data_IF_964144237819
#
_entry.id   IF_964144237819
#
_cell.length_a   1.000
_cell.length_b   1.000
_cell.length_c   1.000
_cell.angle_alpha   90.00
_cell.angle_beta   90.00
_cell.angle_gamma   90.00
#
_symmetry.space_group_name_H-M   'P 1'
#
loop_
_entity.id
_entity.type
_entity.pdbx_description
1 polymer ?
#
# COMPACT_ATOMS: atom_id res chain seq x y z
N UNK A 1 47.71 -4.79 0.22
CA UNK A 1 46.60 -4.50 -0.43
C UNK A 1 45.70 -5.79 -0.14
N UNK A 2 44.72 -5.47 1.03
CA UNK A 2 43.69 -6.64 0.99
C UNK A 2 42.39 -6.46 0.11
N UNK A 3 42.75 -7.86 -1.32
CA UNK A 3 41.93 -8.03 -1.85
C UNK A 3 40.20 -8.40 -1.44
N UNK A 4 39.39 -7.36 -0.59
CA UNK A 4 38.20 -8.08 -0.39
C UNK A 4 37.40 -9.01 -0.71
N UNK A 5 37.45 -10.37 -0.62
CA UNK A 5 36.34 -10.92 -1.03
C UNK A 5 34.85 -10.36 -1.25
N UNK A 6 34.56 -10.26 -2.47
CA UNK A 6 33.39 -9.75 -2.29
C UNK A 6 32.62 -10.81 -2.44
N UNK A 7 30.89 -10.57 -1.60
CA UNK A 7 30.09 -11.95 -1.25
C UNK A 7 29.40 -12.52 -2.53
N UNK A 8 29.07 -13.23 -2.60
CA UNK A 8 28.48 -13.67 -4.07
C UNK A 8 27.18 -12.21 -4.53
N UNK A 9 26.75 -11.95 -3.38
CA UNK A 9 25.11 -10.88 -3.32
C UNK A 9 25.65 -10.16 -3.60
N UNK A 10 27.14 -8.99 -3.50
CA UNK A 10 27.61 -8.24 -3.96
C UNK A 10 27.84 -8.04 -5.53
N UNK A 11 28.45 -9.16 -6.10
CA UNK A 11 28.69 -9.27 -7.70
C UNK A 11 27.32 -9.34 -8.57
N UNK A 12 26.45 -9.80 -7.72
CA UNK A 12 25.06 -10.04 -8.65
C UNK A 12 24.59 -8.61 -8.70
N UNK A 13 24.33 -7.56 -7.63
CA UNK A 13 24.37 -6.59 -7.39
C UNK A 13 24.99 -5.35 -8.40
N UNK A 14 26.44 -5.47 -8.53
CA UNK A 14 27.05 -4.70 -9.53
C UNK A 14 26.33 -5.26 -11.08
N UNK A 15 26.22 -6.28 -11.63
CA UNK A 15 25.13 -6.20 -12.49
C UNK A 15 24.06 -5.62 -12.97
N UNK A 16 23.13 -5.70 -11.62
CA UNK A 16 21.81 -4.65 -11.64
C UNK A 16 21.95 -3.54 -11.57
N UNK A 17 23.32 -2.95 -11.36
CA UNK A 17 23.33 -1.68 -11.56
C UNK A 17 23.79 -0.84 -13.15
N UNK A 18 24.21 -1.97 -14.10
CA UNK A 18 24.10 -1.64 -15.69
C UNK A 18 22.41 -1.06 -16.11
N UNK A 19 22.80 -0.62 -17.24
CA UNK A 19 21.35 0.25 -17.45
C UNK A 19 20.32 -0.62 -17.91
N UNK A 20 20.84 -1.31 -18.69
CA UNK A 20 19.57 -2.56 -19.13
C UNK A 20 19.06 -3.33 -18.08
N UNK A 21 19.57 -3.30 -16.91
CA UNK A 21 19.33 -4.24 -15.89
C UNK A 21 18.05 -3.42 -15.29
N UNK A 22 18.41 -2.39 -14.90
CA UNK A 22 17.93 -1.03 -14.18
C UNK A 22 16.59 -0.50 -15.68
N UNK A 23 16.69 -0.77 -16.55
CA UNK A 23 15.39 -1.15 -17.32
C UNK A 23 14.63 -1.63 -16.88
N UNK A 24 15.02 -3.41 -16.86
CA UNK A 24 14.27 -4.07 -16.60
C UNK A 24 13.55 -4.27 -15.57
N UNK A 25 14.05 -3.38 -14.60
CA UNK A 25 13.43 -3.67 -13.17
C UNK A 25 12.41 -2.37 -13.25
N UNK A 26 12.45 -0.99 -13.97
CA UNK A 26 11.80 -0.58 -14.58
C UNK A 26 10.27 -0.78 -14.96
N UNK A 27 10.58 -1.85 -16.07
CA UNK A 27 9.57 -2.45 -17.00
C UNK A 27 8.95 -3.29 -15.59
N UNK A 28 9.14 -3.89 -14.82
CA UNK A 28 8.65 -4.75 -14.08
C UNK A 28 8.19 -3.87 -12.71
N UNK A 29 8.88 -3.28 -12.50
CA UNK A 29 8.15 -2.22 -11.35
C UNK A 29 6.52 -1.53 -12.46
N UNK A 30 7.02 -1.27 -13.48
CA UNK A 30 5.85 -1.06 -14.64
C UNK A 30 4.42 -2.27 -14.59
N UNK A 31 4.93 -3.76 -14.82
CA UNK A 31 3.78 -4.15 -15.07
C UNK A 31 3.17 -4.74 -13.78
N UNK A 32 3.57 -3.98 -12.92
CA UNK A 32 2.57 -4.60 -11.49
C UNK A 32 3.39 -5.37 -10.62
N UNK A 33 4.60 -6.12 -10.44
CA UNK A 33 5.22 -6.93 -9.93
C UNK A 33 5.38 -6.83 -8.22
N UNK A 34 5.03 -7.85 -7.61
CA UNK A 34 5.50 -7.62 -6.19
C UNK A 34 7.41 -7.41 -5.96
N UNK A 35 7.58 -6.64 -4.94
CA UNK A 35 9.04 -7.22 -4.59
C UNK A 35 9.63 -8.44 -4.50
N UNK A 36 8.54 -9.38 -3.82
CA UNK A 36 8.95 -10.88 -3.79
C UNK A 36 9.07 -11.66 -5.15
N UNK A 37 8.24 -11.16 -6.25
CA UNK A 37 8.42 -11.78 -7.45
C UNK A 37 9.57 -11.28 -8.08
N UNK A 38 9.61 -10.15 -8.24
CA UNK A 38 11.07 -9.11 -9.31
C UNK A 38 12.44 -10.51 -8.20
N UNK A 39 12.14 -10.65 -6.47
CA UNK A 39 13.22 -11.11 -6.14
C UNK A 39 13.78 -12.33 -6.62
N UNK A 40 12.55 -13.43 -6.70
CA UNK A 40 12.52 -14.90 -7.10
C UNK A 40 12.79 -14.72 -8.84
N UNK A 41 12.11 -13.61 -9.72
CA UNK A 41 12.87 -13.73 -11.09
C UNK A 41 14.51 -13.39 -11.48
N UNK A 42 15.09 -12.41 -10.04
CA UNK A 42 16.40 -12.50 -10.28
C UNK A 42 16.89 -13.62 -9.48
N UNK A 43 16.31 -14.36 -8.70
CA UNK A 43 16.93 -15.38 -8.12
C UNK A 43 17.40 -15.29 -6.83
N UNK A 44 17.23 -14.36 -5.72
CA UNK A 44 17.57 -13.58 -4.73
C UNK A 44 16.53 -13.80 -3.43
N UNK A 45 16.99 -13.13 -2.48
CA UNK A 45 15.67 -13.52 -1.58
C UNK A 45 15.47 -12.05 -1.29
N UNK A 46 14.37 -11.78 -0.74
CA UNK A 46 13.26 -10.38 -0.58
C UNK A 46 14.49 -9.55 0.08
N UNK A 47 14.84 -10.18 1.51
CA UNK A 47 15.94 -9.29 2.38
C UNK A 47 16.91 -8.89 1.96
N UNK A 48 17.59 -9.37 0.57
CA UNK A 48 19.04 -8.90 -0.22
C UNK A 48 18.61 -7.97 -0.91
N UNK A 49 17.08 -7.90 -1.82
CA UNK A 49 16.63 -7.09 -2.42
C UNK A 49 16.61 -5.75 -1.77
N UNK A 50 15.89 -5.91 -0.57
CA UNK A 50 15.69 -4.65 0.50
C UNK A 50 17.08 -4.06 0.80
N UNK A 51 18.26 -4.56 1.05
CA UNK A 51 19.29 -4.10 1.27
C UNK A 51 20.48 -3.68 -0.25
N UNK A 52 19.89 -4.30 -1.07
CA UNK A 52 20.14 -3.19 -2.60
C UNK A 52 19.90 -1.88 -2.81
N UNK A 53 18.01 -2.40 -1.97
CA UNK A 53 17.53 -1.15 -2.62
C UNK A 53 18.07 0.33 -1.12
N UNK A 54 18.48 0.04 -0.38
CA UNK A 54 19.13 0.84 0.40
C UNK A 54 20.84 0.80 0.63
N UNK A 55 21.31 0.44 -1.00
CA UNK A 55 23.06 0.80 -0.74
C UNK A 55 22.92 1.50 -1.83
N UNK A 56 22.16 0.96 -3.19
CA UNK A 56 22.14 1.69 -4.57
C UNK A 56 20.74 2.32 -4.50
N UNK A 57 20.95 3.52 -4.82
CA UNK A 57 20.05 4.24 -5.00
C UNK A 57 19.19 4.36 -6.46
N UNK A 58 19.72 3.89 -7.00
CA UNK A 58 19.47 3.52 -8.40
C UNK A 58 18.75 2.56 -9.09
N UNK A 59 19.02 1.15 -8.38
CA UNK A 59 17.82 0.50 -8.28
C UNK A 59 16.59 0.58 -7.41
N UNK A 60 16.53 1.59 -6.38
CA UNK A 60 15.24 2.18 -5.39
C UNK A 60 14.99 2.86 -6.70
N UNK A 61 15.03 4.13 -7.29
CA UNK A 61 14.90 5.22 -8.52
C UNK A 61 14.37 3.87 -9.54
N UNK A 62 15.27 3.36 -9.97
CA UNK A 62 14.17 2.84 -10.92
C UNK A 62 12.86 1.90 -10.70
N UNK A 63 12.86 1.32 -9.43
CA UNK A 63 11.49 0.95 -8.44
C UNK A 63 10.54 1.81 -8.34
N UNK A 64 10.65 3.09 -8.14
CA UNK A 64 9.64 3.83 -7.71
C UNK A 64 9.40 4.52 -8.98
N UNK A 65 10.10 4.97 -9.76
CA UNK A 65 10.20 5.71 -11.20
C UNK A 65 8.89 4.66 -12.16
N UNK A 66 9.16 3.41 -11.81
CA UNK A 66 8.57 2.63 -12.41
C UNK A 66 6.68 2.11 -11.78
N UNK A 67 7.10 2.89 -10.77
CA UNK A 67 5.25 3.00 -10.06
C UNK A 67 4.48 3.79 -9.94
N UNK A 68 5.62 5.40 -9.61
CA UNK A 68 4.55 6.76 -9.53
C UNK A 68 3.88 7.14 -10.93
N UNK A 69 5.09 6.60 -12.19
CA UNK A 69 4.20 7.11 -13.65
C UNK A 69 3.08 6.49 -13.78
N UNK A 70 2.88 5.41 -13.38
CA UNK A 70 1.52 4.43 -13.52
C UNK A 70 0.34 5.15 -12.94
N UNK A 71 0.72 4.76 -11.57
CA UNK A 71 -0.24 5.16 -10.51
C UNK A 71 -0.82 6.84 -11.36
N UNK A 72 -0.16 7.98 -11.65
CA UNK A 72 -0.21 9.22 -11.99
C UNK A 72 -1.37 8.83 -13.75
N UNK A 73 -0.99 7.86 -14.27
CA UNK A 73 -1.03 7.59 -16.18
C UNK A 73 -2.43 6.74 -15.51
N UNK A 74 -2.97 5.83 -14.75
CA UNK A 74 -4.06 5.40 -14.43
C UNK A 74 -5.05 6.33 -13.75
N UNK A 75 -4.88 7.58 -12.65
CA UNK A 75 -5.11 8.28 -12.77
C UNK A 75 -5.85 9.00 -13.09
N UNK A 76 -5.01 9.85 -13.79
CA UNK A 76 -5.30 10.20 -15.24
C UNK A 76 -6.77 9.55 -16.08
N UNK A 77 -6.29 8.24 -16.70
CA UNK A 77 -7.16 7.49 -17.14
C UNK A 77 -8.71 7.41 -16.68
N UNK A 78 -8.43 7.48 -15.08
CA UNK A 78 -9.54 7.14 -14.48
C UNK A 78 -10.53 8.33 -14.50
N UNK A 79 -9.61 9.53 -14.62
CA UNK A 79 -10.35 10.81 -14.48
C UNK A 79 -11.13 11.00 -15.74
N UNK A 80 -10.26 10.63 -17.01
CA UNK A 80 -10.94 11.11 -17.98
C UNK A 80 -12.20 9.99 -18.15
N UNK A 81 -11.69 8.24 -18.07
CA UNK A 81 -13.30 7.64 -17.46
C UNK A 81 -14.44 8.33 -16.83
N UNK A 82 -13.68 8.31 -15.78
CA UNK A 82 -14.88 9.72 -14.92
C UNK A 82 -15.95 10.72 -15.40
N UNK A 83 -14.99 11.68 -16.07
CA UNK A 83 -15.64 12.69 -16.81
C UNK A 83 -16.66 12.44 -18.15
N UNK A 84 -16.31 11.03 -18.99
CA UNK A 84 -16.16 10.78 -20.14
C UNK A 84 -15.61 11.66 -21.03
N UNK A 85 -15.30 10.70 -22.06
CA UNK A 85 -14.19 11.54 -23.33
C UNK A 85 -14.76 11.05 -24.61
N UNK A 86 -14.24 11.94 -25.43
CA UNK A 86 -14.62 11.68 -27.02
C UNK A 86 -13.80 11.15 -27.50
N UNK A 87 -13.95 9.79 -28.17
CA UNK A 87 -13.03 9.14 -29.43
C UNK A 87 -13.24 9.22 -30.82
N UNK A 88 -12.59 9.57 -31.20
CA UNK A 88 -12.25 9.25 -32.99
C UNK A 88 -11.87 8.09 -33.24
N UNK A 89 -12.90 7.70 -33.89
CA UNK A 89 -12.28 6.39 -34.60
C UNK A 89 -12.51 6.88 -36.02
N UNK A 90 -11.24 6.92 -36.42
CA UNK A 90 -10.82 6.38 -38.16
C UNK A 90 -10.99 4.98 -38.37
N UNK A 91 -12.10 4.93 -39.27
CA UNK A 91 -11.80 3.53 -39.95
C UNK A 91 -11.31 4.02 -41.56
N UNK A 92 -9.96 3.26 -41.68
CA UNK A 92 -9.43 3.36 -43.44
C UNK A 92 -9.77 2.13 -44.27
N UNK A 93 -11.20 2.07 -44.82
CA UNK A 93 -11.33 1.00 -45.66
C UNK A 93 -10.60 1.23 -47.12
N UNK A 94 -9.16 0.41 -47.22
CA UNK A 94 -8.35 0.68 -48.42
C UNK A 94 -9.26 -0.56 -49.65
N UNK A 95 -10.10 0.44 -50.24
CA UNK A 95 -10.27 -1.15 -51.76
C UNK A 95 -9.43 -1.26 -52.54
N UNK A 96 -8.97 -2.42 -52.97
CA UNK A 96 -8.05 -2.52 -53.93
C UNK A 96 -9.10 -2.69 -55.62
N UNK A 97 -9.15 -2.42 -56.93
CA UNK A 97 -9.67 -3.08 -57.58
C UNK A 97 -8.37 -2.78 -58.77
N UNK A 98 -8.04 -4.03 -59.30
CA UNK A 98 -7.52 -4.24 -60.15
C UNK A 98 -5.84 -3.83 -60.53
N UNK A 99 -5.42 -3.94 -59.11
CA UNK A 99 -3.51 -4.06 -58.79
C UNK A 99 -3.19 -2.36 -58.28
N UNK A 100 -4.54 -1.69 -58.79
CA UNK A 100 -3.76 -0.44 -58.29
C UNK A 100 -4.94 0.51 -56.96
N UNK A 101 -4.71 0.90 -55.79
CA UNK A 101 -5.32 1.43 -54.85
C UNK A 101 -5.42 3.01 -55.58
N UNK A 102 -7.13 2.76 -55.54
CA UNK A 102 -8.09 3.74 -56.35
C UNK A 102 -8.87 4.41 -54.94
N UNK A 103 -8.78 4.03 -53.81
CA UNK A 103 -9.59 5.07 -53.02
C UNK A 103 -9.53 4.76 -51.47
N UNK A 104 -8.56 5.76 -50.56
CA UNK A 104 -8.98 5.58 -48.84
C UNK A 104 -9.91 6.55 -48.48
N UNK A 105 -10.75 6.18 -48.32
CA UNK A 105 -11.86 6.63 -47.45
C UNK A 105 -12.07 7.24 -45.89
N UNK A 106 -11.57 7.79 -45.34
CA UNK A 106 -11.25 8.64 -44.25
C UNK A 106 -12.66 8.40 -43.63
N UNK A 107 -13.44 7.64 -42.59
CA UNK A 107 -14.50 8.16 -42.10
C UNK A 107 -13.93 8.21 -40.61
N UNK A 108 -14.06 9.25 -40.09
CA UNK A 108 -13.74 9.98 -38.77
C UNK A 108 -15.48 9.73 -38.04
N UNK A 109 -15.48 9.01 -37.07
CA UNK A 109 -16.76 8.85 -36.55
C UNK A 109 -16.44 9.28 -34.88
N UNK A 110 -17.22 10.40 -34.74
CA UNK A 110 -16.98 10.79 -33.12
C UNK A 110 -17.64 10.10 -32.46
N UNK A 111 -16.88 9.18 -30.88
CA UNK A 111 -17.82 8.29 -30.45
C UNK A 111 -17.37 9.31 -28.96
N UNK A 112 -19.05 9.41 -28.27
CA UNK A 112 -18.93 9.83 -27.14
C UNK A 112 -19.15 8.93 -25.97
N UNK A 113 -17.91 8.63 -25.51
CA UNK A 113 -17.76 7.40 -24.29
C UNK A 113 -18.54 8.16 -23.15
N UNK A 114 -19.62 7.32 -22.67
CA UNK A 114 -20.44 7.99 -21.27
C UNK A 114 -19.23 8.11 -20.39
N UNK A 115 -19.91 9.02 -19.08
CA UNK A 115 -18.68 8.67 -17.73
C UNK A 115 -19.25 7.77 -17.09
N UNK A 116 -17.99 6.49 -16.64
CA UNK A 116 -18.37 5.54 -16.44
C UNK A 116 -18.56 5.53 -14.70
N UNK A 117 -19.70 5.30 -14.16
CA UNK A 117 -19.87 5.20 -12.45
C UNK A 117 -19.34 4.79 -11.64
N UNK A 118 -18.57 3.30 -12.07
CA UNK A 118 -17.71 2.83 -10.72
C UNK A 118 -16.46 3.28 -11.02
N UNK A 119 -15.98 4.60 -11.89
CA UNK A 119 -14.54 5.28 -11.59
C UNK A 119 -14.88 6.32 -10.94
N UNK A 120 -16.55 7.07 -10.73
CA UNK A 120 -16.94 7.98 -9.90
C UNK A 120 -17.10 8.00 -8.96
N UNK A 121 -17.10 6.36 -8.33
CA UNK A 121 -17.79 5.83 -7.42
C UNK A 121 -16.08 5.70 -6.45
N UNK A 122 -15.21 5.07 -7.26
CA UNK A 122 -13.66 4.76 -6.64
C UNK A 122 -13.46 5.89 -6.55
N UNK A 123 -13.39 7.38 -7.27
CA UNK A 123 -12.60 8.75 -6.78
C UNK A 123 -13.23 8.95 -5.96
N UNK A 124 -14.21 9.10 -5.46
CA UNK A 124 -15.45 9.97 -4.35
C UNK A 124 -14.91 9.13 -3.53
N UNK A 125 -14.99 7.79 -3.18
CA UNK A 125 -14.68 6.95 -2.06
C UNK A 125 -12.89 7.21 -1.56
N UNK A 126 -12.08 7.59 -2.26
CA UNK A 126 -10.69 7.95 -1.90
C UNK A 126 -10.59 9.15 -1.98
N UNK A 127 -11.16 10.53 -1.81
CA UNK A 127 -10.89 11.83 -1.81
C UNK A 127 -12.06 12.35 -0.72
N UNK A 128 -13.50 11.97 -0.62
CA UNK A 128 -14.49 11.98 0.31
C UNK A 128 -14.88 11.34 0.68
N UNK A 129 -13.90 10.26 1.72
CA UNK A 129 -14.08 8.74 2.57
C UNK A 129 -15.40 9.43 3.30
N UNK A 130 -15.53 10.57 4.13
CA UNK A 130 -16.67 10.64 4.82
C UNK A 130 -17.72 11.38 4.54
N UNK A 131 -18.38 11.20 3.69
CA UNK A 131 -19.53 11.35 2.38
C UNK A 131 -20.01 9.58 2.23
N UNK A 132 -18.71 9.33 1.25
CA UNK A 132 -19.34 7.78 0.40
C UNK A 132 -18.61 6.87 0.85
N UNK A 133 -17.96 6.81 1.82
CA UNK A 133 -17.48 5.31 1.90
C UNK A 133 -18.35 4.68 2.60
N UNK A 134 -19.27 3.66 1.99
CA UNK A 134 -19.58 2.90 2.21
C UNK A 134 -20.09 2.08 3.95
N UNK A 135 -20.71 2.10 5.18
CA UNK A 135 -20.88 1.85 6.42
C UNK A 135 -20.05 2.48 6.97
N UNK A 136 -20.13 3.65 6.89
CA UNK A 136 -19.39 4.78 7.71
C UNK A 136 -19.64 5.02 9.55
N UNK A 137 -20.60 4.45 9.69
CA UNK A 137 -21.46 4.01 10.82
C UNK A 137 -21.06 2.27 11.83
N UNK A 138 -20.47 1.68 10.68
CA UNK A 138 -20.10 0.83 11.23
C UNK A 138 -18.46 0.56 11.73
N UNK A 139 -18.06 1.91 11.80
CA UNK A 139 -16.80 2.28 12.82
C UNK A 139 -17.29 2.00 14.04
N UNK A 140 -16.83 0.73 14.47
CA UNK A 140 -17.21 0.61 15.88
C UNK A 140 -16.15 0.85 16.89
N UNK A 141 -16.52 2.28 17.26
CA UNK A 141 -15.75 2.18 18.80
C UNK A 141 -15.82 1.45 19.71
N UNK A 142 -14.96 0.23 19.36
CA UNK A 142 -13.98 -0.60 20.82
C UNK A 142 -14.43 0.18 21.73
N UNK A 143 -15.75 0.17 22.29
CA UNK A 143 -15.88 0.55 23.68
C UNK A 143 -14.97 -0.52 24.96
N UNK A 144 -14.32 -0.24 25.71
CA UNK A 144 -13.71 -1.63 26.56
C UNK A 144 -14.57 -2.12 27.36
N UNK A 145 -16.06 -2.24 27.09
CA UNK A 145 -16.56 -3.64 27.56
C UNK A 145 -16.91 -4.78 26.30
N UNK A 146 -16.47 -4.37 25.18
CA UNK A 146 -16.42 -5.31 23.97
C UNK A 146 -15.22 -6.10 23.86
N UNK A 147 -14.71 -6.03 24.99
CA UNK A 147 -12.98 -6.79 25.15
C UNK A 147 -13.45 -8.51 25.02
N UNK A 148 -14.95 -8.79 25.83
CA UNK A 148 -14.68 -10.24 26.37
C UNK A 148 -14.81 -11.48 24.94
N UNK A 149 -14.39 -11.87 24.61
CA UNK A 149 -14.37 -12.54 23.79
C UNK A 149 -14.15 -14.29 24.04
N UNK A 150 -15.57 -14.75 24.31
CA UNK A 150 -16.09 -15.95 24.55
C UNK A 150 -15.59 -16.95 23.67
N UNK A 151 -14.27 -17.94 23.52
CA UNK A 151 -14.04 -18.76 22.59
C UNK A 151 -14.21 -19.95 22.94
N UNK A 152 -15.58 -20.83 22.54
CA UNK A 152 -15.64 -22.02 22.51
C UNK A 152 -14.85 -22.90 21.52
N UNK A 153 -13.80 -23.59 22.23
CA UNK A 153 -13.53 -24.25 21.28
C UNK A 153 -13.76 -25.89 20.81
N UNK A 154 -14.57 -26.11 20.20
CA UNK A 154 -15.01 -27.87 19.62
C UNK A 154 -13.91 -28.08 19.00
N UNK A 155 -13.65 -29.57 19.45
CA UNK A 155 -12.70 -30.48 18.68
C UNK A 155 -13.91 -30.87 17.78
N UNK A 156 -13.60 -30.79 16.68
CA UNK A 156 -13.96 -31.40 15.11
C UNK A 156 -13.59 -33.31 16.00
N UNK A 157 -15.00 -34.10 16.07
CA UNK A 157 -14.64 -35.33 15.78
C UNK A 157 -14.86 -36.08 14.76
N UNK A 158 -13.56 -36.45 14.62
CA UNK A 158 -13.44 -37.05 13.07
C UNK A 158 -15.08 -37.95 12.70
N UNK A 159 -15.24 -37.76 11.49
CA UNK A 159 -15.99 -38.39 10.97
C UNK A 159 -16.72 -40.03 11.36
N UNK A 160 -17.92 -40.46 12.19
CA UNK A 160 -18.67 -41.51 11.87
C UNK A 160 -19.47 -41.43 11.00
N UNK A 161 -19.34 -42.75 10.02
CA UNK A 161 -19.77 -43.38 9.07
C UNK A 161 -20.72 -43.76 9.77
N UNK A 162 -22.53 -44.18 9.04
CA UNK A 162 -23.79 -44.61 9.54
C UNK A 162 -23.88 -45.61 10.09
N UNK A 163 -24.56 -45.90 11.39
CA UNK A 163 -25.53 -46.47 11.84
C UNK A 163 -25.99 -48.04 11.78
N UNK A 164 -25.90 -48.43 13.03
CA UNK A 164 -26.79 -49.49 13.61
C UNK A 164 -26.96 -50.33 15.14
N UNK A 165 -27.82 -50.06 16.09
CA UNK A 165 -27.87 -50.45 16.95
C UNK A 165 -26.93 -50.97 18.19
N UNK A 166 -27.52 -49.97 19.16
CA UNK A 166 -27.99 -50.71 19.95
C UNK A 166 -27.67 -51.27 21.65
N UNK A 167 -27.72 -50.25 22.76
CA UNK A 167 -28.31 -50.96 23.94
C UNK A 167 -28.06 -49.04 24.99
N UNK A 168 -29.45 -49.17 26.34
CA UNK A 168 -29.08 -48.34 26.77
C UNK A 168 -28.48 -49.27 28.17
N UNK A 169 -27.90 -48.33 28.88
CA UNK A 169 -27.45 -48.06 29.80
C UNK A 169 -26.32 -47.26 30.13
N UNK A 170 -26.05 -45.91 30.96
CA UNK A 170 -25.61 -45.22 32.25
C UNK A 170 -24.35 -44.66 31.13
N UNK A 171 -24.58 -42.76 30.40
CA UNK A 171 -23.36 -42.08 30.58
C UNK A 171 -23.76 -40.72 30.77
N UNK A 172 -24.95 -40.51 30.90
CA UNK A 172 -25.01 -39.03 30.66
C UNK A 172 -24.75 -38.42 32.26
N UNK A 173 -23.55 -38.85 32.14
CA UNK A 173 -22.83 -37.86 33.66
C UNK A 173 -21.76 -37.33 33.16
N UNK A 174 -21.08 -38.08 31.92
CA UNK A 174 -19.70 -37.71 31.45
C UNK A 174 -19.44 -36.58 30.38
N UNK A 175 -20.78 -36.40 29.70
CA UNK A 175 -20.68 -34.79 28.87
C UNK A 175 -20.95 -33.59 29.04
N UNK A 176 -21.04 -33.20 30.33
CA UNK A 176 -20.80 -32.24 31.10
C UNK A 176 -19.62 -32.01 31.47
N UNK A 177 -18.67 -32.57 31.75
CA UNK A 177 -16.83 -32.47 32.26
C UNK A 177 -15.69 -31.80 30.78
N UNK A 178 -16.26 -31.95 29.98
CA UNK A 178 -15.18 -31.53 28.46
C UNK A 178 -15.62 -30.49 27.62
N UNK A 179 -16.21 -29.50 28.50
CA UNK A 179 -16.09 -28.25 27.98
C UNK A 179 -15.17 -27.32 29.06
N UNK A 180 -14.37 -27.36 29.04
CA UNK A 180 -13.39 -26.34 29.92
C UNK A 180 -12.89 -24.92 29.08
N UNK A 181 -14.29 -24.39 29.36
CA UNK A 181 -14.20 -22.62 29.75
C UNK A 181 -12.62 -22.37 30.31
N UNK A 182 -11.66 -21.50 29.33
CA UNK A 182 -10.77 -20.76 29.92
C UNK A 182 -11.35 -19.44 30.10
N UNK A 183 -11.94 -18.48 31.12
CA UNK A 183 -11.72 -17.02 31.36
C UNK A 183 -10.24 -16.90 31.47
N UNK A 184 -9.91 -15.62 30.15
CA UNK A 184 -9.01 -14.94 30.38
C UNK A 184 -8.69 -14.01 31.34
N UNK A 185 -8.69 -13.96 32.12
CA UNK A 185 -8.57 -12.92 33.10
C UNK A 185 -8.07 -11.46 33.00
N UNK A 186 -9.11 -10.25 32.59
CA UNK A 186 -8.70 -9.09 31.94
C UNK A 186 -7.94 -8.30 33.12
N UNK A 187 -6.50 -7.38 33.03
CA UNK A 187 -5.70 -7.10 34.03
C UNK A 187 -6.68 -6.21 34.56
N UNK A 188 -6.82 -6.21 36.13
CA UNK A 188 -7.38 -5.21 37.13
C UNK A 188 -6.82 -3.63 36.78
N UNK A 189 -7.62 -3.04 37.12
CA UNK A 189 -7.65 -1.48 37.09
C UNK A 189 -6.33 -1.20 37.95
N UNK A 190 -6.46 -1.68 38.62
CA UNK A 190 -4.38 -1.11 39.42
C UNK A 190 -3.51 -1.52 38.48
N UNK A 191 -3.39 -3.24 37.76
CA UNK A 191 -2.39 -3.40 36.99
C UNK A 191 -2.33 -2.19 35.77
N UNK A 192 -3.99 -1.94 34.94
CA UNK A 192 -3.85 -1.00 33.82
C UNK A 192 -3.33 0.63 34.43
N UNK A 193 -3.52 1.10 35.68
CA UNK A 193 -3.40 2.11 36.27
C UNK A 193 -1.85 2.04 36.33
N UNK A 194 -0.74 0.98 36.74
CA UNK A 194 0.27 0.85 37.07
C UNK A 194 1.05 1.17 35.49
N UNK A 195 0.74 0.21 34.71
CA UNK A 195 0.78 0.44 33.00
C UNK A 195 0.82 1.54 32.59
N UNK A 196 -0.08 2.27 32.56
CA UNK A 196 -0.51 3.61 32.37
C UNK A 196 0.05 4.74 32.88
N UNK A 197 0.65 4.33 34.30
CA UNK A 197 1.71 5.20 35.15
C UNK A 197 3.46 5.11 34.38
N UNK A 198 3.69 3.55 33.98
CA UNK A 198 4.62 3.06 33.70
C UNK A 198 4.82 3.54 32.16
N UNK A 199 3.77 3.73 31.08
CA UNK A 199 4.31 4.11 29.86
C UNK A 199 3.90 5.62 29.84
N UNK A 200 3.47 6.72 30.88
CA UNK A 200 3.67 8.38 31.27
C UNK A 200 4.99 8.32 31.52
N UNK A 201 5.60 7.31 33.01
CA UNK A 201 7.02 7.20 32.90
C UNK A 201 8.03 7.33 31.56
N UNK A 202 7.56 6.60 30.75
CA UNK A 202 8.29 6.07 29.29
C UNK A 202 8.42 6.96 28.56
N UNK A 203 7.03 7.79 28.16
CA UNK A 203 6.94 9.13 27.39
C UNK A 203 7.41 10.28 28.32
N UNK A 204 7.56 10.32 29.28
CA UNK A 204 8.11 11.57 29.96
C UNK A 204 9.85 11.69 29.64
N UNK A 205 10.69 10.35 29.93
CA UNK A 205 11.83 10.03 29.41
C UNK A 205 11.79 10.32 28.10
N UNK A 206 11.05 9.75 26.88
CA UNK A 206 11.85 9.73 25.58
C UNK A 206 11.25 11.43 25.29
N UNK A 207 10.14 11.92 26.16
CA UNK A 207 10.47 13.99 25.89
C UNK A 207 11.43 13.92 26.58
N UNK A 208 12.09 13.93 27.67
CA UNK A 208 13.58 14.70 28.11
C UNK A 208 14.86 14.31 27.56
N UNK A 209 14.79 13.05 26.57
CA UNK A 209 15.74 12.60 25.72
C UNK A 209 15.74 13.20 24.39
N UNK A 210 14.47 13.63 24.10
CA UNK A 210 14.69 14.44 22.86
C UNK A 210 14.79 15.70 23.30
N UNK A 211 14.30 16.61 24.47
CA UNK A 211 14.82 17.70 24.69
C UNK A 211 16.09 17.75 24.90
N UNK A 212 16.95 16.63 25.77
CA UNK A 212 18.49 16.91 25.55
C UNK A 212 19.17 16.62 24.02
N UNK A 213 18.01 16.95 23.48
CA UNK A 213 18.94 16.55 21.84
C UNK A 213 18.86 17.47 21.20
N UNK A 214 17.67 18.71 21.42
CA UNK A 214 17.33 19.90 20.84
C UNK A 214 18.06 20.96 21.60
N UNK A 215 18.53 21.04 22.56
CA UNK A 215 19.34 21.48 23.29
C UNK A 215 20.71 21.86 23.01
N UNK A 216 21.17 20.61 22.34
CA UNK A 216 22.68 20.06 22.21
C UNK A 216 22.65 20.93 20.19
N UNK A 217 21.32 20.54 19.41
CA UNK A 217 21.20 21.24 18.38
C UNK A 217 21.10 22.62 18.20
N UNK A 218 20.81 23.54 19.50
CA UNK A 218 20.24 24.75 19.48
C UNK A 218 21.60 25.80 20.04
N UNK A 219 22.67 25.16 19.56
CA UNK A 219 24.14 26.41 20.23
C UNK A 219 24.62 26.79 18.21
N UNK A 220 23.41 26.87 17.57
CA UNK A 220 23.69 27.01 15.71
C UNK A 220 23.39 28.18 15.90
N UNK A 221 23.89 29.21 16.65
CA UNK A 221 23.41 30.76 16.09
C UNK A 221 23.55 31.18 14.57
N UNK A 222 22.60 31.11 13.88
CA UNK A 222 22.50 31.61 11.99
C UNK A 222 21.30 31.36 11.69
N UNK A 223 20.20 32.20 12.45
CA UNK A 223 18.60 32.36 11.44
C UNK A 223 17.99 33.06 11.76
N UNK A 224 18.36 34.68 11.41
CA UNK A 224 17.87 35.86 11.92
C UNK A 224 18.22 36.55 10.44
N UNK A 225 19.09 36.65 9.32
CA UNK A 225 19.24 37.10 8.09
C UNK A 225 17.94 37.42 7.02
N UNK A 226 17.59 38.03 7.13
CA UNK A 226 16.17 38.85 5.87
C UNK A 226 16.49 39.41 5.35
N UNK A 227 17.08 39.17 3.73
CA UNK A 227 17.34 40.58 3.25
C UNK A 227 16.26 41.57 2.92
N UNK A 228 16.92 43.11 2.85
CA UNK A 228 15.93 44.34 2.81
C UNK A 228 15.71 44.53 2.00
N UNK A 229 16.01 43.85 0.59
CA UNK A 229 15.78 43.95 -0.59
C UNK A 229 14.22 43.69 -1.54
N UNK A 230 13.33 43.78 -0.87
CA UNK A 230 12.22 43.68 -1.68
C UNK A 230 11.51 45.01 -1.22
N UNK A 231 12.18 46.10 -2.12
CA UNK A 231 11.17 47.46 -2.36
C UNK A 231 10.13 46.49 -3.39
N UNK A 232 8.68 46.82 -2.74
CA UNK A 232 7.66 47.14 -4.04
C UNK A 232 7.81 48.19 -5.05
N UNK A 233 8.11 47.13 -5.95
CA UNK A 233 7.90 47.87 -7.67
C UNK A 233 6.45 47.54 -7.78
N UNK A 234 5.69 49.23 -7.19
CA UNK A 234 4.18 49.21 -7.85
C UNK A 234 3.83 49.55 -9.13
N UNK A 235 3.92 48.33 -10.21
CA UNK A 235 3.39 48.81 -11.48
C UNK A 235 2.23 49.13 -11.59
N UNK A 236 2.15 50.56 -11.55
CA UNK A 236 0.89 50.97 -11.90
C UNK A 236 0.10 51.03 -13.21
N UNK A 237 -0.60 50.22 -13.26
CA UNK A 237 -1.72 49.81 -14.16
C UNK A 237 -2.53 50.95 -14.88
N UNK A 238 -2.27 51.73 -15.85
CA UNK A 238 -3.31 52.71 -16.23
C UNK A 238 -3.73 52.20 -17.13
N UNK A 239 -5.33 52.56 -17.11
CA UNK A 239 -6.86 52.12 -18.04
C UNK A 239 -6.75 51.60 -19.16
#
# INVERSE_FOLDING_TARGET
MASVSKTKNECIATEWLEEDNLMLLECWARDGYTFQDIANRIGISLSTLRMWRAQYSDIDNALKKGREIIDYKVENALLKSALGYKTKEIKVTTTMRYGKVVETVKEVTDKEQSPNVSAIQCWLYNRLPDKWKKNRDQLIELNDEDTKIQVTVTRASANQSNKAQQDKSDDKEWQDEVNQSIEIRNATEEEKAEAAKKKAQATKQNISNVTTKVENEASDEDLDYWPDDWEDEDEEWED
#
